data_IF_793575926218
#
_entry.id   IF_793575926218
#
_cell.length_a   1.000
_cell.length_b   1.000
_cell.length_c   1.000
_cell.angle_alpha   90.00
_cell.angle_beta   90.00
_cell.angle_gamma   90.00
#
_symmetry.space_group_name_H-M   'P 1'
#
loop_
_entity.id
_entity.type
_entity.pdbx_description
1 polymer ?
#
# COMPACT_ATOMS: atom_id res chain seq x y z
N UNK A 1 -6.26 -10.43 -9.69
CA UNK A 1 -5.36 -9.81 -9.11
C UNK A 1 -4.12 -9.30 -9.61
N UNK A 2 -3.31 -10.45 -9.73
CA UNK A 2 -2.23 -9.61 -10.93
C UNK A 2 -2.16 -8.50 -11.86
N UNK A 3 -3.28 -8.84 -12.50
CA UNK A 3 -3.67 -8.11 -13.44
C UNK A 3 -4.27 -6.65 -12.93
N UNK A 4 -4.84 -6.35 -11.87
CA UNK A 4 -4.74 -5.45 -11.28
C UNK A 4 -3.75 -4.90 -10.58
N UNK A 5 -2.52 -5.50 -9.80
CA UNK A 5 -1.66 -5.17 -9.46
C UNK A 5 -0.28 -4.32 -10.68
N UNK A 6 -0.62 -4.87 -11.79
CA UNK A 6 -0.07 -4.27 -13.10
C UNK A 6 -0.46 -2.72 -13.71
N UNK A 7 -1.76 -2.80 -13.80
CA UNK A 7 -2.60 -1.81 -14.02
C UNK A 7 -1.92 -0.81 -12.93
N UNK A 8 -2.31 -0.61 -11.71
CA UNK A 8 -1.23 0.22 -10.53
C UNK A 8 -0.11 0.18 -10.97
N UNK A 9 1.08 -0.47 -11.42
CA UNK A 9 2.47 -0.39 -11.68
C UNK A 9 2.45 0.40 -12.77
N UNK A 10 1.95 0.00 -14.09
CA UNK A 10 1.82 0.74 -15.11
C UNK A 10 1.32 2.27 -14.74
N UNK A 11 -0.09 2.61 -14.05
CA UNK A 11 -0.38 3.49 -13.45
C UNK A 11 0.71 4.65 -12.84
N UNK A 12 1.96 3.96 -11.92
CA UNK A 12 3.22 4.33 -11.29
C UNK A 12 2.14 4.77 -9.95
N UNK A 13 0.93 3.63 -9.66
CA UNK A 13 -0.03 4.53 -8.32
C UNK A 13 1.11 2.75 -7.28
N UNK A 14 0.80 3.10 -5.95
CA UNK A 14 1.04 2.35 -4.63
C UNK A 14 -0.34 2.10 -4.02
N UNK A 15 -0.77 1.08 -3.52
CA UNK A 15 -1.59 0.82 -2.87
C UNK A 15 -1.16 1.31 -1.57
N UNK A 16 -0.44 0.54 -0.39
CA UNK A 16 0.07 1.19 0.34
C UNK A 16 -1.09 0.37 1.31
N UNK A 17 -1.91 -0.23 1.59
CA UNK A 17 -2.69 -1.44 2.31
C UNK A 17 -2.85 -2.25 1.40
N UNK A 18 -2.16 -2.85 0.81
CA UNK A 18 -3.19 -4.32 0.26
C UNK A 18 -2.64 -5.44 0.92
N UNK A 19 -4.36 -6.11 1.85
CA UNK A 19 -4.82 -6.91 2.58
C UNK A 19 -6.00 -7.51 2.16
N UNK A 20 -6.25 -8.95 2.75
CA UNK A 20 -7.55 -9.55 2.36
C UNK A 20 -8.81 -8.91 2.71
N UNK A 21 -9.09 -8.32 3.55
CA UNK A 21 -10.21 -7.28 3.59
C UNK A 21 -10.52 -6.45 2.55
N UNK A 22 -9.10 -5.89 1.66
CA UNK A 22 -8.95 -5.09 0.59
C UNK A 22 -9.13 -5.22 -0.69
N UNK A 23 -9.12 -6.72 -1.01
CA UNK A 23 -9.48 -7.53 -1.87
C UNK A 23 -11.22 -7.98 -2.32
N UNK A 24 -11.82 -7.89 -2.64
CA UNK A 24 -13.74 -8.30 -3.19
C UNK A 24 -13.33 -9.44 -3.96
N UNK A 25 -14.29 -10.09 -3.84
CA UNK A 25 -14.76 -11.22 -4.45
C UNK A 25 -15.80 -10.88 -5.40
N UNK A 26 -16.50 -10.97 -6.54
CA UNK A 26 -17.83 -10.41 -7.14
C UNK A 26 -17.66 -10.87 -8.23
N UNK A 27 -19.19 -11.46 -8.71
CA UNK A 27 -19.96 -12.15 -10.12
C UNK A 27 -19.24 -11.10 -11.00
N UNK A 28 -18.69 -11.47 -12.35
CA UNK A 28 -18.65 -11.00 -13.82
C UNK A 28 -20.09 -11.10 -14.48
N UNK A 29 -19.94 -10.14 -15.68
CA UNK A 29 -21.10 -10.30 -15.96
C UNK A 29 -21.04 -11.28 -16.74
N UNK A 30 -20.51 -11.89 -16.98
CA UNK A 30 -20.45 -13.97 -18.16
C UNK A 30 -20.27 -14.66 -17.11
N UNK A 31 -21.15 -14.61 -15.61
CA UNK A 31 -21.32 -15.53 -14.69
C UNK A 31 -20.03 -15.68 -14.02
N UNK A 32 -18.39 -15.22 -14.32
CA UNK A 32 -17.45 -16.05 -13.96
C UNK A 32 -17.24 -15.20 -12.24
N UNK A 33 -16.19 -15.64 -11.75
CA UNK A 33 -15.73 -14.56 -10.85
C UNK A 33 -14.31 -13.98 -10.71
N UNK A 34 -14.94 -12.48 -10.48
CA UNK A 34 -14.17 -11.56 -11.01
C UNK A 34 -13.54 -11.14 -9.30
N UNK A 35 -11.63 -10.90 -9.20
CA UNK A 35 -11.48 -10.06 -8.27
C UNK A 35 -10.79 -8.74 -8.29
N UNK A 36 -11.60 -7.85 -7.54
CA UNK A 36 -11.32 -6.69 -7.68
C UNK A 36 -10.45 -5.81 -6.24
N UNK A 37 -9.64 -5.03 -6.63
CA UNK A 37 -8.86 -4.20 -5.34
C UNK A 37 -9.34 -2.97 -5.20
N UNK A 38 -9.56 -3.25 -3.82
CA UNK A 38 -10.82 -1.69 -2.71
C UNK A 38 -9.36 -0.98 -2.32
N UNK A 39 -10.76 0.13 -1.31
CA UNK A 39 -10.14 1.21 -0.26
C UNK A 39 -8.85 1.67 -0.98
N UNK A 40 -8.60 2.61 -1.84
CA UNK A 40 -7.53 3.39 -1.84
C UNK A 40 -7.18 4.64 -1.03
N UNK A 41 -7.73 4.47 -0.48
CA UNK A 41 -7.55 5.42 1.20
C UNK A 41 -6.13 5.95 1.47
N UNK A 42 -5.32 4.83 1.01
CA UNK A 42 -3.70 4.79 1.49
C UNK A 42 -2.60 5.05 0.23
N UNK A 43 -3.73 5.16 -1.21
CA UNK A 43 -3.12 4.82 -2.30
C UNK A 43 -1.81 6.20 -2.77
N UNK A 44 -0.91 6.30 -3.13
CA UNK A 44 -0.36 7.18 -3.76
C UNK A 44 0.37 6.90 -4.87
N UNK A 45 0.85 8.35 -6.04
CA UNK A 45 1.82 8.36 -7.00
C UNK A 45 2.85 7.50 -6.42
N UNK A 46 4.13 7.01 -7.47
CA UNK A 46 5.35 6.19 -6.86
C UNK A 46 6.11 7.61 -6.80
N UNK A 47 6.94 8.10 -6.17
CA UNK A 47 8.32 8.94 -6.68
C UNK A 47 7.76 10.24 -5.82
N UNK A 48 6.44 10.36 -5.39
CA UNK A 48 5.62 11.90 -4.52
C UNK A 48 6.15 11.33 -3.24
N UNK A 49 6.55 10.29 -2.42
CA UNK A 49 6.49 10.22 -1.20
C UNK A 49 7.26 10.95 -0.32
N UNK A 50 7.13 12.08 0.46
CA UNK A 50 7.77 12.40 1.42
C UNK A 50 8.29 11.65 2.24
N UNK A 51 8.88 10.94 3.15
CA UNK A 51 9.59 10.17 3.98
C UNK A 51 8.81 10.29 4.92
N UNK A 52 8.08 11.21 5.45
CA UNK A 52 7.01 11.34 6.60
C UNK A 52 5.68 11.14 6.38
N UNK A 53 4.97 10.58 5.41
CA UNK A 53 3.56 10.65 4.89
C UNK A 53 3.63 8.99 4.67
N UNK A 54 4.78 8.09 5.14
CA UNK A 54 4.99 6.49 4.85
C UNK A 54 4.75 6.43 6.46
N UNK A 55 5.31 6.58 6.83
CA UNK A 55 5.35 6.57 8.73
C UNK A 55 3.65 5.73 8.90
N UNK A 56 3.55 4.85 9.41
CA UNK A 56 2.60 4.13 10.19
C UNK A 56 1.48 3.68 9.25
N UNK A 57 1.49 3.78 7.67
CA UNK A 57 0.10 4.29 6.83
C UNK A 57 -0.10 1.87 6.75
N UNK A 58 -1.27 1.77 6.38
CA UNK A 58 -1.72 0.31 5.92
C UNK A 58 -1.34 -0.44 6.88
N UNK A 59 -1.98 -1.33 7.25
CA UNK A 59 -1.92 -2.89 8.03
C UNK A 59 -0.45 -3.54 8.25
N UNK A 60 0.43 -3.14 9.37
CA UNK A 60 1.83 -3.67 9.66
C UNK A 60 1.60 -4.90 9.07
N UNK A 61 0.40 -6.07 9.83
CA UNK A 61 1.19 -7.38 8.78
C UNK A 61 1.28 -7.84 7.52
N UNK A 62 0.42 -6.81 6.28
CA UNK A 62 0.56 -7.50 4.95
C UNK A 62 1.94 -6.85 4.57
N UNK A 63 2.94 -5.73 5.03
CA UNK A 63 3.93 -5.13 4.91
C UNK A 63 5.36 -5.78 4.30
N UNK A 64 5.78 -5.29 3.47
CA UNK A 64 6.89 -5.97 2.88
C UNK A 64 8.03 -5.68 4.18
N UNK A 65 9.12 -5.99 4.06
CA UNK A 65 10.04 -6.01 5.25
C UNK A 65 10.94 -4.68 5.08
N UNK A 66 11.40 -4.79 4.27
CA UNK A 66 11.90 -2.93 3.42
C UNK A 66 11.34 -1.80 4.52
N UNK A 67 10.02 -1.92 4.88
CA UNK A 67 9.25 -1.01 5.28
C UNK A 67 9.34 -0.56 6.76
N UNK A 68 9.94 -1.27 7.51
CA UNK A 68 10.21 -1.76 8.93
C UNK A 68 11.93 -0.99 8.70
N UNK A 69 12.75 -1.64 8.00
CA UNK A 69 14.08 -1.15 8.28
C UNK A 69 14.17 0.78 7.98
N UNK A 70 13.48 1.42 6.88
CA UNK A 70 13.58 2.60 7.28
C UNK A 70 12.81 3.69 7.92
N UNK A 71 11.40 2.86 8.54
CA UNK A 71 10.57 3.11 10.27
C UNK A 71 11.50 3.00 11.08
N UNK A 72 12.78 2.37 11.23
CA UNK A 72 13.37 2.03 12.21
C UNK A 72 14.60 3.47 12.44
N UNK A 73 15.39 3.08 11.39
CA UNK A 73 16.46 4.39 10.84
C UNK A 73 15.45 5.89 10.86
N UNK A 74 14.31 6.13 10.81
CA UNK A 74 13.75 7.58 10.82
C UNK A 74 13.17 7.60 12.42
N UNK A 75 12.48 6.81 12.88
CA UNK A 75 11.99 6.74 14.54
C UNK A 75 13.17 7.48 14.70
N UNK A 76 14.24 6.72 14.77
CA UNK A 76 15.19 7.65 15.42
C UNK A 76 15.77 8.93 15.25
N UNK A 77 15.63 9.30 13.98
CA UNK A 77 15.45 10.79 13.13
C UNK A 77 14.32 11.83 14.18
N UNK A 78 13.06 11.12 13.96
CA UNK A 78 11.99 11.80 14.73
C UNK A 78 11.90 12.21 16.12
N UNK A 79 12.45 10.83 17.08
CA UNK A 79 13.19 11.20 18.49
C UNK A 79 14.79 12.17 18.64
N UNK A 80 14.82 12.12 17.64
CA UNK A 80 16.08 13.12 17.31
C UNK A 80 15.92 14.80 17.03
N UNK A 81 14.91 15.05 17.08
CA UNK A 81 14.16 16.47 16.30
C UNK A 81 13.53 17.12 17.56
N UNK A 82 13.02 16.29 18.64
CA UNK A 82 12.02 16.49 19.62
C UNK A 82 13.37 16.40 20.83
N UNK A 83 13.94 16.99 20.94
CA UNK A 83 15.01 17.75 21.83
C UNK A 83 15.80 18.81 21.49
#
# INVERSE_FOLDING_TARGET
>A
LLLGLSAMREGHLMHRDLKPENIMVCPCDDDSVCVKIVDFGYCKPVGQDQLLHSLGVGNMLYRAPECYEHGSAQMKLLNSLGT
#
